data_IF_333502680341
#
_entry.id   IF_333502680341
#
_cell.length_a   1.000
_cell.length_b   1.000
_cell.length_c   1.000
_cell.angle_alpha   90.00
_cell.angle_beta   90.00
_cell.angle_gamma   90.00
#
_symmetry.space_group_name_H-M   'P 1'
#
loop_
_entity.id
_entity.type
_entity.pdbx_description
1 polymer ?
#
# COMPACT_ATOMS: atom_id res chain seq x y z
N UNK A 1 18.34 -19.01 -51.63
CA UNK A 1 17.97 -17.78 -51.32
C UNK A 1 17.41 -18.36 -50.05
N UNK A 2 18.60 -18.28 -48.90
CA UNK A 2 17.96 -18.62 -47.28
C UNK A 2 17.68 -17.66 -46.31
N UNK A 3 16.21 -17.35 -46.37
CA UNK A 3 15.89 -16.11 -45.25
C UNK A 3 16.30 -16.19 -43.75
N UNK A 4 17.40 -15.52 -43.60
CA UNK A 4 17.51 -15.21 -42.20
C UNK A 4 16.36 -14.69 -41.22
N UNK A 5 15.84 -15.42 -40.40
CA UNK A 5 14.52 -14.90 -39.44
C UNK A 5 15.23 -14.59 -38.39
N UNK A 6 15.79 -13.44 -38.00
CA UNK A 6 16.48 -12.85 -36.73
C UNK A 6 15.30 -12.53 -35.60
N UNK A 7 15.67 -14.05 -34.41
CA UNK A 7 14.57 -13.67 -33.10
C UNK A 7 15.21 -12.52 -32.73
N UNK A 8 14.36 -11.61 -32.59
CA UNK A 8 13.82 -10.35 -31.37
C UNK A 8 14.26 -11.79 -30.30
N UNK A 9 15.24 -10.89 -29.19
CA UNK A 9 14.58 -11.50 -27.65
C UNK A 9 13.84 -10.32 -26.92
N UNK A 10 12.91 -11.37 -26.97
CA UNK A 10 11.77 -10.97 -25.84
C UNK A 10 12.06 -10.64 -24.51
N UNK A 11 12.66 -9.42 -23.89
CA UNK A 11 13.00 -9.07 -22.76
C UNK A 11 11.71 -9.33 -21.86
N UNK A 12 11.18 -10.20 -21.62
CA UNK A 12 10.23 -10.52 -20.30
C UNK A 12 11.11 -10.84 -19.06
N UNK A 13 11.56 -9.66 -18.64
CA UNK A 13 11.88 -9.65 -17.59
C UNK A 13 10.73 -9.75 -16.54
N UNK A 14 10.53 -10.73 -16.05
CA UNK A 14 9.62 -10.87 -15.06
C UNK A 14 9.97 -10.61 -13.88
N UNK A 15 10.11 -9.34 -13.42
CA UNK A 15 10.28 -9.01 -12.09
C UNK A 15 9.12 -9.57 -11.51
N UNK A 16 9.67 -10.40 -10.19
CA UNK A 16 8.99 -11.28 -9.12
C UNK A 16 8.31 -9.99 -8.13
N UNK A 17 7.52 -9.49 -8.66
CA UNK A 17 6.14 -8.83 -7.79
C UNK A 17 5.71 -9.57 -7.86
N UNK A 18 5.52 -10.79 -7.94
CA UNK A 18 3.98 -11.91 -7.22
C UNK A 18 3.94 -11.99 -5.78
N UNK A 19 3.97 -10.88 -4.77
CA UNK A 19 3.71 -11.10 -3.87
C UNK A 19 2.17 -9.86 -3.81
N UNK A 20 1.62 -10.31 -4.90
CA UNK A 20 -0.05 -10.15 -5.13
C UNK A 20 -0.75 -9.77 -3.20
N UNK A 21 -1.25 -8.47 -3.00
CA UNK A 21 -1.47 -8.94 -1.85
C UNK A 21 -3.06 -9.69 -1.72
N UNK A 22 -2.97 -11.07 -1.08
CA UNK A 22 -3.55 -12.58 -1.43
C UNK A 22 -4.15 -11.98 0.38
N UNK A 23 -5.10 -12.18 0.12
CA UNK A 23 -6.08 -12.31 1.27
C UNK A 23 -5.66 -12.77 2.69
N UNK A 24 -4.72 -13.97 2.11
CA UNK A 24 -3.80 -14.26 3.59
C UNK A 24 -3.30 -13.23 4.43
N UNK A 25 -2.50 -12.24 3.67
CA UNK A 25 -2.14 -11.10 4.44
C UNK A 25 -3.19 -10.16 4.99
N UNK A 26 -4.28 -10.17 4.95
CA UNK A 26 -5.13 -9.63 5.77
C UNK A 26 -5.88 -10.77 6.68
N UNK A 27 -5.79 -12.06 6.60
CA UNK A 27 -5.82 -12.88 7.84
C UNK A 27 -4.55 -13.23 8.71
N UNK A 28 -3.17 -12.82 8.10
CA UNK A 28 -2.40 -13.00 9.22
C UNK A 28 -2.11 -11.39 10.30
N UNK A 29 -2.69 -10.40 9.10
CA UNK A 29 -2.88 -8.88 10.00
C UNK A 29 -3.61 -9.13 11.25
N UNK A 30 -5.28 -9.73 10.67
CA UNK A 30 -6.16 -9.53 11.58
C UNK A 30 -6.05 -11.09 12.51
N UNK A 31 -5.27 -11.77 12.81
CA UNK A 31 -4.97 -12.59 13.76
C UNK A 31 -3.64 -12.12 14.51
N UNK A 32 -2.44 -11.05 14.20
CA UNK A 32 -1.67 -10.33 14.74
C UNK A 32 -2.59 -9.78 15.69
N UNK A 33 -3.62 -8.72 15.40
CA UNK A 33 -4.58 -8.03 15.94
C UNK A 33 -5.20 -8.92 17.03
N UNK A 34 -6.29 -9.90 16.50
CA UNK A 34 -6.36 -10.74 17.31
C UNK A 34 -5.80 -10.96 19.06
N UNK A 35 -4.54 -11.80 18.80
CA UNK A 35 -3.30 -11.77 19.36
C UNK A 35 -3.02 -10.82 20.25
N UNK A 36 -2.80 -9.71 19.63
CA UNK A 36 -2.04 -8.16 20.36
C UNK A 36 -3.20 -7.56 20.97
N UNK A 37 -3.98 -7.38 20.36
CA UNK A 37 -5.94 -7.07 21.53
C UNK A 37 -6.58 -8.13 22.40
N UNK A 38 -5.73 -9.37 22.39
CA UNK A 38 -6.21 -10.07 23.36
C UNK A 38 -8.28 -9.78 23.33
N UNK A 39 -8.61 -10.57 22.41
CA UNK A 39 -9.96 -10.35 21.31
C UNK A 39 -11.32 -10.97 22.53
N UNK A 40 -10.86 -10.43 24.00
CA UNK A 40 -12.12 -10.80 24.45
C UNK A 40 -12.54 -9.57 24.87
N UNK A 41 -13.81 -9.56 25.62
CA UNK A 41 -15.00 -8.80 25.35
C UNK A 41 -14.59 -7.50 26.38
N UNK A 42 -13.47 -6.37 26.02
CA UNK A 42 -12.83 -5.05 26.72
C UNK A 42 -13.92 -4.15 26.82
N UNK A 43 -13.91 -3.28 27.78
CA UNK A 43 -14.68 -2.12 27.91
C UNK A 43 -14.25 -1.13 25.91
N UNK A 44 -15.56 -0.85 25.36
CA UNK A 44 -15.15 -0.11 24.40
C UNK A 44 -13.97 1.05 24.17
N UNK A 45 -14.04 1.68 25.08
CA UNK A 45 -12.57 2.53 25.10
C UNK A 45 -11.39 2.32 25.58
N UNK A 46 -10.98 1.24 25.80
CA UNK A 46 -9.99 0.16 25.61
C UNK A 46 -9.63 -0.28 24.15
N UNK A 47 -10.64 -0.60 23.83
CA UNK A 47 -10.84 -1.45 22.60
C UNK A 47 -10.30 0.09 21.42
N UNK A 48 -11.16 0.84 21.40
CA UNK A 48 -10.33 2.27 20.71
C UNK A 48 -9.33 2.94 20.75
N UNK A 49 -8.54 2.79 22.10
CA UNK A 49 -7.20 3.20 22.68
C UNK A 49 -6.23 2.12 21.84
N UNK A 50 -6.70 0.90 22.00
CA UNK A 50 -5.72 0.09 21.44
C UNK A 50 -5.68 0.29 19.90
N UNK A 51 -6.71 0.02 19.31
CA UNK A 51 -6.81 0.33 17.84
C UNK A 51 -5.95 1.64 17.60
N UNK A 52 -6.32 2.68 17.93
CA UNK A 52 -5.51 4.02 17.63
C UNK A 52 -4.41 3.84 17.97
N UNK A 53 -3.73 3.58 18.79
CA UNK A 53 -2.18 3.05 19.41
C UNK A 53 -1.55 2.19 18.24
N UNK A 54 -2.07 0.59 18.03
CA UNK A 54 -1.99 -0.14 17.02
C UNK A 54 -1.43 0.92 15.27
N UNK A 55 -2.73 1.57 15.21
CA UNK A 55 -3.21 2.34 13.59
C UNK A 55 -1.87 3.21 14.10
N UNK A 56 -1.22 4.10 15.35
CA UNK A 56 -0.14 4.74 14.79
C UNK A 56 1.21 4.54 14.78
N UNK A 57 1.44 3.68 15.52
CA UNK A 57 2.44 2.73 15.31
C UNK A 57 2.87 2.63 13.07
N UNK A 58 1.86 2.08 12.83
CA UNK A 58 1.47 1.64 11.19
C UNK A 58 1.35 3.04 10.21
N UNK A 59 1.33 4.07 10.76
CA UNK A 59 1.29 5.29 10.48
C UNK A 59 2.87 6.00 10.12
N UNK A 60 3.79 5.96 11.62
CA UNK A 60 4.88 5.92 11.49
C UNK A 60 5.40 5.55 10.44
N UNK A 61 5.39 3.98 10.10
CA UNK A 61 6.11 3.41 9.53
C UNK A 61 5.78 3.58 7.92
N UNK A 62 4.53 4.22 7.97
CA UNK A 62 3.77 4.43 6.91
C UNK A 62 4.79 5.62 5.99
N UNK A 63 4.52 6.55 7.12
CA UNK A 63 5.49 7.98 7.32
C UNK A 63 7.06 7.84 6.57
N UNK A 64 7.87 6.85 7.23
CA UNK A 64 9.48 6.17 7.17
C UNK A 64 9.39 5.74 5.56
N UNK A 65 8.53 5.01 4.74
CA UNK A 65 8.79 4.44 3.58
C UNK A 65 9.37 5.49 2.21
N UNK A 66 8.15 6.42 3.09
CA UNK A 66 8.07 7.59 1.82
C UNK A 66 9.79 7.95 1.69
N UNK A 67 10.32 7.59 2.65
CA UNK A 67 11.93 8.24 2.55
C UNK A 67 12.92 7.41 2.33
N UNK A 68 12.43 6.36 2.19
CA UNK A 68 12.83 5.19 2.20
C UNK A 68 13.55 4.29 3.61
N UNK A 69 13.19 4.64 4.71
CA UNK A 69 13.78 4.12 5.93
C UNK A 69 12.31 3.24 6.76
N UNK A 70 12.75 2.37 7.63
CA UNK A 70 11.97 1.29 8.12
C UNK A 70 11.90 0.46 7.47
N UNK A 71 10.42 -0.79 7.76
CA UNK A 71 10.48 -1.90 7.36
C UNK A 71 9.23 -1.93 6.14
N UNK A 72 8.76 -0.87 5.53
CA UNK A 72 7.55 -0.66 4.07
C UNK A 72 8.71 0.19 3.10
N UNK A 73 8.31 -0.49 1.85
CA UNK A 73 9.24 -0.31 0.30
C UNK A 73 7.76 0.28 -0.22
N UNK A 74 7.89 1.87 -0.95
CA UNK A 74 6.99 2.39 -2.18
C UNK A 74 7.15 1.26 -3.21
N UNK A 75 6.18 0.91 -3.42
CA UNK A 75 5.78 0.35 -4.81
C UNK A 75 6.55 0.92 -5.77
N UNK A 76 6.64 0.43 -7.11
CA UNK A 76 7.25 0.93 -7.80
C UNK A 76 6.29 2.64 -8.87
N UNK A 77 4.86 2.10 -8.86
CA UNK A 77 4.30 2.75 -9.52
C UNK A 77 4.10 4.32 -8.83
N UNK A 78 3.82 3.80 -7.05
CA UNK A 78 4.20 5.10 -6.57
C UNK A 78 5.93 6.17 -6.13
N UNK A 79 6.70 5.49 -6.78
CA UNK A 79 8.42 5.76 -6.66
C UNK A 79 8.40 7.80 -6.87
N UNK A 80 7.33 8.07 -7.71
CA UNK A 80 7.10 9.73 -8.10
C UNK A 80 7.02 10.30 -6.34
N UNK A 81 6.10 10.16 -5.77
CA UNK A 81 5.84 10.33 -4.47
C UNK A 81 7.15 10.22 -2.91
N UNK A 82 7.98 9.36 -3.47
CA UNK A 82 9.15 9.16 -2.50
C UNK A 82 9.67 10.21 -2.47
N UNK A 83 10.33 10.80 -1.29
CA UNK A 83 11.61 11.64 -0.89
C UNK A 83 12.95 11.23 -1.07
N UNK A 84 13.85 11.96 -0.94
CA UNK A 84 15.09 11.95 -0.48
C UNK A 84 15.09 12.34 1.20
N UNK A 85 15.86 11.25 2.04
CA UNK A 85 16.22 11.39 3.92
C UNK A 85 16.08 13.10 3.54
N UNK A 86 17.73 13.43 2.66
CA UNK A 86 18.18 14.73 2.51
C UNK A 86 17.04 15.79 2.44
N UNK A 87 16.14 16.10 1.44
CA UNK A 87 15.17 16.46 1.14
C UNK A 87 14.05 16.86 2.41
N UNK A 88 13.91 15.59 3.03
CA UNK A 88 12.99 15.50 3.65
C UNK A 88 13.49 16.59 5.29
N UNK A 89 14.97 16.00 5.64
CA UNK A 89 15.58 16.92 6.68
C UNK A 89 15.43 17.94 6.56
N UNK A 90 15.52 19.07 5.37
CA UNK A 90 15.77 19.82 5.03
C UNK A 90 14.14 20.53 5.20
N UNK A 91 13.27 20.25 5.19
CA UNK A 91 11.81 20.65 5.24
C UNK A 91 11.53 20.72 6.74
N UNK A 92 10.48 22.06 7.05
CA UNK A 92 9.57 22.09 8.12
C UNK A 92 8.97 20.80 8.58
N UNK A 93 8.66 20.92 9.85
CA UNK A 93 7.35 19.85 10.19
C UNK A 93 5.78 19.95 9.39
N UNK A 94 6.06 21.06 8.73
CA UNK A 94 4.30 21.66 8.49
C UNK A 94 4.50 20.77 6.89
N UNK A 95 5.80 21.04 6.43
CA UNK A 95 5.92 20.92 5.18
C UNK A 95 5.98 18.83 4.90
N UNK A 96 6.87 18.58 6.04
CA UNK A 96 6.59 16.90 5.77
C UNK A 96 5.17 16.75 6.15
N UNK A 97 4.72 17.24 6.88
CA UNK A 97 3.01 16.92 7.36
C UNK A 97 2.12 16.76 5.98
N UNK A 98 2.43 18.11 4.83
CA UNK A 98 1.33 17.66 3.74
C UNK A 98 1.90 16.91 2.63
N UNK A 99 3.49 17.23 2.65
CA UNK A 99 3.68 16.08 1.62
C UNK A 99 3.19 14.60 2.30
N UNK A 100 3.01 14.27 3.66
CA UNK A 100 2.37 12.86 3.79
C UNK A 100 0.76 13.02 3.80
N UNK A 101 0.41 13.77 3.60
CA UNK A 101 -1.27 14.09 3.22
C UNK A 101 -0.96 14.11 1.85
N UNK A 102 -0.62 14.23 0.94
CA UNK A 102 -0.51 14.53 0.03
C UNK A 102 -0.25 13.01 -0.84
N UNK A 103 0.85 12.39 -0.08
CA UNK A 103 0.87 11.17 -0.67
C UNK A 103 -0.36 9.93 0.11
N UNK A 104 -1.15 10.45 1.11
CA UNK A 104 -2.10 9.34 1.21
C UNK A 104 -3.71 9.81 0.16
N UNK A 105 -3.16 10.87 -0.28
CA UNK A 105 -4.34 11.31 -1.49
C UNK A 105 -4.26 10.61 -2.76
N UNK A 106 -2.91 10.23 -3.34
CA UNK A 106 -2.18 9.69 -4.51
C UNK A 106 -2.59 8.18 -4.69
N UNK A 107 -2.50 7.39 -2.88
CA UNK A 107 -2.93 6.08 -2.93
C UNK A 107 -4.64 6.48 -3.13
N UNK A 108 -5.31 7.33 -2.70
CA UNK A 108 -6.79 7.37 -2.43
C UNK A 108 -7.23 7.80 -3.97
N UNK A 109 -6.25 8.19 -5.09
CA UNK A 109 -6.80 8.66 -6.69
C UNK A 109 -7.44 7.21 -7.23
N UNK A 110 -8.54 7.60 -7.16
CA UNK A 110 -9.77 6.40 -7.40
C UNK A 110 -9.40 5.69 -8.89
N UNK A 111 -8.75 4.61 -8.62
CA UNK A 111 -8.52 3.64 -10.07
C UNK A 111 -10.05 3.40 -9.94
N UNK A 112 -10.89 3.85 -10.81
CA UNK A 112 -12.17 3.15 -11.76
C UNK A 112 -12.20 1.78 -11.74
N UNK A 113 -11.90 0.90 -10.58
CA UNK A 113 -11.27 -0.63 -10.59
C UNK A 113 -13.22 -1.09 -11.10
N UNK A 114 -13.90 -1.39 -12.06
CA UNK A 114 -15.15 -2.37 -11.88
C UNK A 114 -14.82 -2.61 -10.63
N UNK A 115 -16.14 -3.03 -9.48
CA UNK A 115 -15.92 -3.91 -8.31
C UNK A 115 -16.45 -4.99 -8.80
N UNK A 116 -15.99 -5.86 -9.25
CA UNK A 116 -16.54 -7.22 -9.60
C UNK A 116 -16.89 -7.79 -8.39
N UNK A 117 -18.14 -8.75 -8.54
CA UNK A 117 -18.03 -9.12 -6.98
C UNK A 117 -16.97 -10.76 -7.05
N UNK A 118 -17.10 -11.39 -5.94
CA UNK A 118 -16.11 -12.46 -6.26
C UNK A 118 -17.17 -13.66 -6.96
N UNK A 119 -18.26 -13.42 -6.93
CA UNK A 119 -19.36 -14.04 -7.54
C UNK A 119 -19.38 -13.81 -9.29
N UNK A 120 -19.12 -13.06 -9.74
CA UNK A 120 -19.08 -12.58 -10.97
C UNK A 120 -20.49 -12.23 -12.13
N UNK A 121 -21.57 -12.17 -10.63
CA UNK A 121 -22.67 -12.03 -10.98
C UNK A 121 -23.45 -10.03 -11.39
N UNK A 122 -22.08 -9.42 -10.98
CA UNK A 122 -23.33 -8.09 -10.63
C UNK A 122 -21.98 -7.16 -11.06
N UNK A 123 -21.91 -6.26 -12.44
CA UNK A 123 -20.90 -4.99 -12.85
C UNK A 123 -22.16 -3.89 -13.13
N UNK A 124 -21.54 -3.20 -11.86
CA UNK A 124 -22.10 -1.88 -12.23
C UNK A 124 -21.94 -0.96 -13.20
N UNK A 125 -22.25 -1.16 -14.36
CA UNK A 125 -22.08 -0.17 -14.94
C UNK A 125 -22.83 1.29 -14.73
N UNK A 126 -21.68 2.37 -14.29
CA UNK A 126 -22.43 3.54 -14.29
C UNK A 126 -22.33 4.12 -15.87
N UNK A 127 -23.19 4.55 -16.32
CA UNK A 127 -23.12 5.46 -17.51
C UNK A 127 -23.47 6.66 -17.03
N UNK A 128 -23.40 7.78 -18.00
CA UNK A 128 -22.46 8.55 -17.86
C UNK A 128 -22.25 9.34 -17.20
#
# INVERSE_FOLDING_TARGET
MKKHVEAKPSNHVKTKFDKMWTNNNTESTNNRLKVKIDWQPKATDQLVENLHDHVKVQMVDLRRSLYSSGKFIIIPKYVHVKESRLVRDAKSADQKLKAFQNFLKVGLSKEKRPVISSDGVYAVSKEP
#
